data_IF_774559507703
#
_entry.id   IF_774559507703
#
_cell.length_a   1.000
_cell.length_b   1.000
_cell.length_c   1.000
_cell.angle_alpha   90.00
_cell.angle_beta   90.00
_cell.angle_gamma   90.00
#
_symmetry.space_group_name_H-M   'P 1'
#
loop_
_entity.id
_entity.type
_entity.pdbx_description
1 polymer ?
#
# COMPACT_ATOMS: atom_id res chain seq x y z
N UNK A 1 -19.71 3.98 23.06
CA UNK A 1 -17.54 4.87 22.97
C UNK A 1 -18.22 5.58 21.63
N UNK A 2 -17.82 6.60 21.11
CA UNK A 2 -17.87 7.28 19.84
C UNK A 2 -16.46 7.60 19.21
N UNK A 3 -15.39 6.49 18.82
CA UNK A 3 -14.76 7.10 18.20
C UNK A 3 -14.48 8.18 17.40
N UNK A 4 -13.67 9.61 17.98
CA UNK A 4 -13.64 10.45 16.70
C UNK A 4 -12.69 10.16 15.68
N UNK A 5 -12.72 9.67 14.83
CA UNK A 5 -11.76 9.06 13.11
C UNK A 5 -11.33 10.60 13.06
N UNK A 6 -10.14 10.83 13.44
CA UNK A 6 -9.23 11.45 12.97
C UNK A 6 -8.43 11.24 11.52
N UNK A 7 -9.14 12.43 10.94
CA UNK A 7 -8.25 12.74 9.03
C UNK A 7 -6.76 12.98 9.31
N UNK A 8 -6.16 12.22 9.32
CA UNK A 8 -4.99 12.52 8.33
C UNK A 8 -4.19 13.12 7.33
N UNK A 9 -3.89 13.82 6.87
CA UNK A 9 -3.69 14.91 5.51
C UNK A 9 -2.00 14.70 5.61
N UNK A 10 -1.67 13.83 4.38
CA UNK A 10 -0.33 13.57 3.84
C UNK A 10 -0.73 14.44 2.52
N UNK A 11 0.13 15.79 2.53
CA UNK A 11 0.90 16.47 0.96
C UNK A 11 1.73 15.76 0.14
N UNK A 12 1.63 15.64 -0.59
CA UNK A 12 2.79 15.01 -1.60
C UNK A 12 2.67 15.37 -2.79
N UNK A 13 4.06 16.30 -3.38
CA UNK A 13 4.34 17.03 -4.50
C UNK A 13 5.20 15.85 -5.48
N UNK A 14 5.61 14.71 -5.28
CA UNK A 14 5.77 13.74 -5.94
C UNK A 14 6.04 12.23 -5.67
N UNK A 15 6.06 10.93 -6.43
CA UNK A 15 5.56 9.77 -6.19
C UNK A 15 6.77 9.27 -4.83
N UNK A 16 7.84 9.60 -4.93
CA UNK A 16 9.10 9.64 -4.04
C UNK A 16 8.51 9.92 -2.31
N UNK A 17 8.15 11.16 -2.34
CA UNK A 17 7.36 11.51 -1.20
C UNK A 17 6.38 10.20 -0.62
N UNK A 18 5.48 9.90 -1.60
CA UNK A 18 4.44 8.93 -1.00
C UNK A 18 5.76 7.45 -0.66
N UNK A 19 6.36 7.14 -1.50
CA UNK A 19 7.27 5.76 -1.02
C UNK A 19 7.79 6.09 0.12
N UNK A 20 8.91 7.25 0.34
CA UNK A 20 9.45 7.62 2.03
C UNK A 20 8.45 7.28 2.98
N UNK A 21 7.02 8.26 2.74
CA UNK A 21 5.97 7.44 3.36
C UNK A 21 5.28 6.21 3.99
N UNK A 22 5.78 5.42 3.37
CA UNK A 22 5.16 4.07 3.22
C UNK A 22 5.71 3.16 5.20
N UNK A 23 6.72 3.37 5.30
CA UNK A 23 7.14 3.26 6.90
C UNK A 23 6.37 3.40 7.65
N UNK A 24 6.36 5.10 7.50
CA UNK A 24 5.04 5.14 8.46
C UNK A 24 3.64 4.89 8.41
N UNK A 25 3.07 5.12 7.13
CA UNK A 25 1.95 4.41 6.85
C UNK A 25 1.44 3.06 7.63
N UNK A 26 2.80 2.51 7.28
CA UNK A 26 2.88 0.61 7.90
C UNK A 26 3.19 0.35 9.75
N UNK A 27 3.64 1.52 9.81
CA UNK A 27 4.33 0.87 11.25
C UNK A 27 5.58 0.63 11.32
N UNK A 28 6.25 0.29 10.09
CA UNK A 28 8.06 -0.35 10.11
C UNK A 28 8.61 -0.21 8.76
N UNK A 29 9.73 -0.48 9.37
CA UNK A 29 10.25 -0.58 7.57
C UNK A 29 10.17 -1.60 6.70
N UNK A 30 9.96 -1.86 5.41
CA UNK A 30 9.75 -2.93 4.69
C UNK A 30 11.24 -3.48 4.50
N UNK A 31 11.28 -4.76 4.31
CA UNK A 31 12.48 -4.82 3.24
C UNK A 31 12.22 -6.19 2.78
N UNK A 32 12.75 -6.90 1.85
CA UNK A 32 11.78 -7.75 0.57
C UNK A 32 10.75 -8.02 0.41
N UNK A 33 9.81 -6.78 0.16
CA UNK A 33 8.68 -6.94 0.38
C UNK A 33 7.95 -5.98 -0.48
N UNK A 34 6.38 -6.86 -1.34
CA UNK A 34 5.79 -5.94 -1.91
C UNK A 34 4.20 -5.27 -1.23
N UNK A 35 4.61 -3.79 -1.00
CA UNK A 35 3.51 -2.74 -0.81
C UNK A 35 2.23 -2.32 -1.88
N UNK A 36 1.64 -2.90 -1.32
CA UNK A 36 -0.10 -2.26 -2.24
C UNK A 36 -0.68 -1.44 -1.41
N UNK A 37 -0.81 0.26 -2.35
CA UNK A 37 -1.82 1.40 -1.89
C UNK A 37 -3.17 1.22 -2.55
N UNK A 38 -4.05 0.92 -2.07
CA UNK A 38 -5.69 1.36 -2.42
C UNK A 38 -5.53 2.87 -2.46
N UNK A 39 -6.37 3.26 -3.45
CA UNK A 39 -6.53 4.74 -3.92
C UNK A 39 -7.89 5.14 -4.36
N UNK A 40 -8.91 5.42 -3.60
CA UNK A 40 -10.13 4.97 -3.45
C UNK A 40 -10.93 6.70 -3.39
N UNK A 41 -11.87 6.85 -3.02
CA UNK A 41 -13.14 8.13 -2.74
C UNK A 41 -13.28 8.93 -4.11
N UNK A 42 -13.82 9.75 -3.93
CA UNK A 42 -14.30 10.72 -5.19
C UNK A 42 -13.23 11.00 -6.18
N UNK A 43 -12.05 11.39 -5.40
CA UNK A 43 -10.76 12.13 -6.16
C UNK A 43 -9.64 11.20 -6.06
N UNK A 44 -9.96 10.00 -6.08
CA UNK A 44 -8.95 9.08 -6.10
C UNK A 44 -7.85 9.25 -5.00
N UNK A 45 -7.82 9.76 -4.40
CA UNK A 45 -6.63 10.52 -3.27
C UNK A 45 -6.54 10.09 -1.74
N UNK A 46 -7.71 9.30 -1.47
CA UNK A 46 -7.62 8.43 -0.05
C UNK A 46 -7.17 7.22 -0.07
N UNK A 47 -6.17 6.62 0.71
CA UNK A 47 -5.50 5.74 1.23
C UNK A 47 -6.83 5.30 1.85
N UNK A 48 -7.30 3.70 1.11
CA UNK A 48 -7.44 2.60 1.57
C UNK A 48 -7.07 1.39 2.28
N UNK A 49 -7.12 0.44 1.58
CA UNK A 49 -6.88 -0.35 2.26
C UNK A 49 -4.70 -0.35 1.73
N UNK A 50 -3.88 -1.20 2.80
CA UNK A 50 -2.34 -1.05 2.48
C UNK A 50 -2.23 -2.23 3.25
N UNK A 51 -1.37 -2.94 1.54
CA UNK A 51 -1.11 -4.57 1.81
C UNK A 51 0.27 -4.92 1.94
N UNK A 52 0.98 -5.16 2.70
CA UNK A 52 2.23 -5.72 2.85
C UNK A 52 2.40 -7.00 2.29
N UNK A 53 3.25 -7.89 1.37
CA UNK A 53 3.21 -8.99 0.88
C UNK A 53 5.03 -9.34 1.74
N UNK A 54 5.67 -10.36 1.86
CA UNK A 54 6.78 -10.65 1.79
C UNK A 54 6.95 -10.90 0.46
N UNK A 55 8.27 -10.85 -0.30
CA UNK A 55 8.89 -11.39 -1.69
C UNK A 55 8.90 -12.35 -1.87
N UNK A 56 7.91 -13.63 -2.58
CA UNK A 56 7.88 -15.01 -2.52
C UNK A 56 9.11 -15.41 -3.46
N UNK A 57 8.99 -16.41 -3.58
CA UNK A 57 10.33 -17.22 -4.36
C UNK A 57 9.32 -16.75 -5.84
N UNK A 58 9.96 -17.15 -7.05
CA UNK A 58 10.03 -16.63 -8.44
C UNK A 58 8.26 -17.68 -8.92
N UNK A 59 8.25 -18.81 -8.49
CA UNK A 59 7.58 -19.65 -8.48
C UNK A 59 5.74 -19.70 -8.22
N UNK A 60 5.89 -18.52 -6.80
CA UNK A 60 5.08 -18.14 -6.15
C UNK A 60 4.44 -16.40 -6.32
N UNK A 61 5.01 -16.33 -7.15
CA UNK A 61 5.09 -14.82 -7.42
C UNK A 61 3.57 -14.50 -7.95
N UNK A 62 2.75 -15.21 -8.90
CA UNK A 62 1.50 -15.23 -9.72
C UNK A 62 0.49 -15.07 -8.84
N UNK A 63 0.79 -16.36 -7.79
CA UNK A 63 -0.03 -16.84 -6.67
C UNK A 63 -0.33 -15.53 -5.53
N UNK A 64 0.93 -14.89 -4.92
CA UNK A 64 0.82 -14.38 -4.44
C UNK A 64 -0.09 -12.60 -4.87
N UNK A 65 0.70 -12.19 -5.83
CA UNK A 65 -0.18 -11.63 -7.27
C UNK A 65 -1.57 -11.44 -7.19
N UNK A 66 -2.03 -12.39 -7.16
CA UNK A 66 -3.35 -13.09 -7.32
C UNK A 66 -4.15 -12.39 -6.36
N UNK A 67 -3.68 -13.02 -5.11
CA UNK A 67 -3.54 -12.86 -3.57
C UNK A 67 -3.86 -11.47 -3.24
N UNK A 68 -2.90 -10.55 -3.72
CA UNK A 68 -2.76 -8.90 -3.58
C UNK A 68 -3.78 -8.25 -4.09
N UNK A 69 -4.17 -8.29 -5.74
CA UNK A 69 -5.31 -7.80 -6.49
C UNK A 69 -6.24 -8.15 -5.61
N UNK A 70 -6.79 -9.55 -5.45
CA UNK A 70 -8.16 -9.96 -4.46
C UNK A 70 -8.64 -9.16 -3.22
N UNK A 71 -7.70 -8.84 -2.45
CA UNK A 71 -7.28 -7.80 -1.52
C UNK A 71 -7.80 -6.58 -1.75
N UNK A 72 -7.16 -5.93 -3.04
CA UNK A 72 -7.12 -4.78 -3.13
C UNK A 72 -8.52 -4.45 -3.66
N UNK A 73 -9.16 -5.27 -4.62
CA UNK A 73 -10.67 -5.46 -5.43
C UNK A 73 -11.52 -5.55 -4.64
N UNK A 74 -11.59 -6.15 -2.69
CA UNK A 74 -12.42 -5.82 -2.02
C UNK A 74 -12.60 -4.30 -1.06
N UNK A 75 -11.62 -3.56 -1.65
CA UNK A 75 -12.35 -2.06 -1.21
C UNK A 75 -12.53 -1.17 -2.44
N UNK A 76 -13.48 -0.23 -2.32
CA UNK A 76 -13.67 0.81 -2.93
C UNK A 76 -12.58 1.73 -3.91
N UNK A 77 -11.85 0.75 -4.84
CA UNK A 77 -10.22 0.96 -5.13
C UNK A 77 -10.75 1.80 -6.48
N UNK A 78 -10.28 2.94 -6.51
CA UNK A 78 -10.39 3.47 -8.02
C UNK A 78 -8.90 3.45 -8.95
N UNK A 79 -7.72 3.08 -7.95
CA UNK A 79 -6.24 3.05 -8.36
C UNK A 79 -5.69 2.35 -7.65
N UNK A 80 -4.11 1.90 -7.47
CA UNK A 80 -3.63 1.67 -6.79
C UNK A 80 -2.01 1.87 -6.93
N UNK A 81 -1.38 2.07 -5.87
CA UNK A 81 0.18 2.24 -6.12
C UNK A 81 1.10 1.28 -5.47
N UNK A 82 1.62 0.48 -6.71
CA UNK A 82 2.68 -0.81 -6.10
C UNK A 82 4.20 -0.58 -6.09
N UNK A 83 4.78 -0.69 -4.79
CA UNK A 83 5.95 -0.10 -4.65
C UNK A 83 6.41 -1.67 -4.22
N UNK A 84 7.86 -2.17 -4.81
CA UNK A 84 8.86 -2.99 -4.21
C UNK A 84 9.99 -2.92 -3.29
N UNK A 85 9.89 -2.81 -2.06
CA UNK A 85 11.21 -3.12 -1.39
C UNK A 85 12.05 -4.03 -1.61
N UNK A 86 13.37 -4.10 -2.02
CA UNK A 86 14.65 -5.25 -2.34
C UNK A 86 15.07 -5.16 -0.98
N UNK A 87 16.10 -6.24 -0.54
CA UNK A 87 17.14 -6.05 0.13
C UNK A 87 17.30 -5.00 0.57
N UNK A 88 17.49 -4.39 1.58
CA UNK A 88 18.58 -3.14 1.16
C UNK A 88 20.35 -3.54 1.90
N UNK A 89 20.95 -2.54 0.93
CA UNK A 89 22.47 -2.65 1.59
C UNK A 89 22.55 -2.79 3.00
#
# INVERSE_FOLDING_TARGET
MTSTATTSVLRMADPGELIASVPTLIGFRPRESLVLIALGGASGRRIGLTLRVDLPPPEHVRAAAVYAVRCLVSDDVVGAVVVVFGAGD
#
